data_IF_963876735374
#
_entry.id   IF_963876735374
#
_cell.length_a   1.000
_cell.length_b   1.000
_cell.length_c   1.000
_cell.angle_alpha   90.00
_cell.angle_beta   90.00
_cell.angle_gamma   90.00
#
_symmetry.space_group_name_H-M   'P 1'
#
loop_
_entity.id
_entity.type
_entity.pdbx_description
1 polymer ?
#
# COMPACT_ATOMS: atom_id res chain seq x y z
N UNK A 1 -0.09 5.62 36.02
CA UNK A 1 -1.21 5.65 35.22
C UNK A 1 -2.91 5.36 36.54
N UNK A 2 -3.95 5.33 36.52
CA UNK A 2 -5.14 5.06 37.23
C UNK A 2 -5.72 3.81 37.67
N UNK A 3 -5.79 2.58 38.33
CA UNK A 3 -5.70 1.66 38.55
C UNK A 3 -6.87 1.29 37.38
N UNK A 4 -8.13 2.11 37.85
CA UNK A 4 -9.67 2.03 36.90
C UNK A 4 -9.06 1.67 35.28
N UNK A 5 -8.25 3.22 35.04
CA UNK A 5 -7.69 3.12 33.25
C UNK A 5 -6.98 1.68 32.86
N UNK A 6 -6.15 1.30 34.10
CA UNK A 6 -5.16 -0.08 33.74
C UNK A 6 -6.32 -1.14 32.95
N UNK A 7 -7.07 -1.35 33.88
CA UNK A 7 -8.17 -2.33 34.28
C UNK A 7 -9.17 -2.25 33.33
N UNK A 8 -9.39 -1.15 32.23
CA UNK A 8 -10.36 -0.83 31.41
C UNK A 8 -9.27 -1.17 29.87
N UNK A 9 -8.30 -0.91 30.31
CA UNK A 9 -7.16 -0.94 28.82
C UNK A 9 -7.07 -2.41 28.96
N UNK A 10 -6.92 -3.32 29.93
CA UNK A 10 -7.00 -4.74 29.81
C UNK A 10 -8.73 -5.07 29.65
N UNK A 11 -9.46 -4.99 29.71
CA UNK A 11 -10.81 -5.21 29.38
C UNK A 11 -10.75 -4.99 27.98
N UNK A 12 -10.56 -4.31 27.56
CA UNK A 12 -10.73 -3.83 26.31
C UNK A 12 -9.47 -5.21 25.07
N UNK A 13 -8.36 -5.36 25.66
CA UNK A 13 -7.59 -6.29 24.97
C UNK A 13 -8.40 -7.22 25.69
N UNK A 14 -8.66 -7.89 26.49
CA UNK A 14 -10.08 -9.00 26.21
C UNK A 14 -11.00 -8.78 25.40
N UNK A 15 -11.58 -7.65 25.33
CA UNK A 15 -12.69 -7.86 24.53
C UNK A 15 -12.41 -8.14 23.14
N UNK A 16 -11.21 -7.48 22.33
CA UNK A 16 -10.87 -7.50 21.24
C UNK A 16 -10.32 -9.30 21.23
N UNK A 17 -9.97 -9.64 22.36
CA UNK A 17 -9.43 -11.56 21.85
C UNK A 17 -10.52 -12.12 21.54
N UNK A 18 -11.53 -12.04 22.44
CA UNK A 18 -13.59 -12.49 22.38
C UNK A 18 -14.12 -11.96 21.05
N UNK A 19 -13.89 -10.72 20.55
CA UNK A 19 -14.63 -10.43 19.31
C UNK A 19 -13.29 -11.47 18.13
N UNK A 20 -11.69 -11.51 18.20
CA UNK A 20 -11.01 -12.32 17.15
C UNK A 20 -11.99 -13.63 17.53
N UNK A 21 -11.95 -14.36 18.49
CA UNK A 21 -12.22 -15.72 18.30
C UNK A 21 -13.74 -15.82 17.99
N UNK A 22 -14.32 -15.12 18.28
CA UNK A 22 -16.07 -14.67 17.65
C UNK A 22 -16.28 -15.16 16.27
N UNK A 23 -15.22 -13.82 15.79
CA UNK A 23 -15.51 -13.73 14.21
C UNK A 23 -14.67 -14.63 13.88
N UNK A 24 -13.74 -15.74 14.17
CA UNK A 24 -13.20 -16.90 14.11
C UNK A 24 -14.16 -18.35 13.69
N UNK A 25 -14.80 -18.19 14.49
CA UNK A 25 -15.74 -19.30 14.94
C UNK A 25 -16.98 -18.96 13.90
N UNK A 26 -17.63 -17.60 13.07
CA UNK A 26 -18.30 -17.35 12.47
C UNK A 26 -18.36 -17.20 11.20
N UNK A 27 -16.94 -17.48 10.90
CA UNK A 27 -16.43 -17.44 9.76
C UNK A 27 -16.34 -19.38 9.14
N UNK A 28 -15.89 -20.11 10.14
CA UNK A 28 -16.31 -21.32 9.70
C UNK A 28 -17.30 -21.66 8.70
N UNK A 29 -18.46 -21.72 9.58
CA UNK A 29 -19.62 -21.79 8.56
C UNK A 29 -19.93 -21.18 7.33
N UNK A 30 -18.86 -19.84 6.87
CA UNK A 30 -19.20 -19.65 5.87
C UNK A 30 -18.29 -20.17 4.76
N UNK A 31 -17.00 -20.73 4.95
CA UNK A 31 -16.30 -21.56 4.09
C UNK A 31 -16.85 -22.79 3.66
N UNK A 32 -17.60 -23.64 5.35
CA UNK A 32 -18.02 -24.55 4.64
C UNK A 32 -19.21 -24.53 4.10
N UNK A 33 -20.00 -23.45 3.70
CA UNK A 33 -20.90 -23.27 2.66
C UNK A 33 -20.62 -23.13 1.53
N UNK A 34 -19.47 -22.70 1.43
CA UNK A 34 -18.64 -22.11 -0.24
C UNK A 34 -18.67 -23.51 -0.38
N UNK A 35 -17.86 -24.50 0.90
CA UNK A 35 -17.23 -25.91 -0.07
C UNK A 35 -18.43 -26.26 -0.67
N UNK A 36 -19.52 -26.88 0.11
CA UNK A 36 -20.69 -27.67 -0.21
C UNK A 36 -21.02 -27.01 -1.37
N UNK A 37 -20.86 -26.11 -1.44
CA UNK A 37 -22.10 -25.17 -2.62
C UNK A 37 -21.14 -25.60 -4.40
N UNK A 38 -19.61 -25.81 -3.96
CA UNK A 38 -18.77 -26.18 -5.16
C UNK A 38 -19.30 -27.99 -5.02
N UNK A 39 -19.14 -28.77 -3.96
CA UNK A 39 -19.87 -30.07 -4.06
C UNK A 39 -21.15 -30.49 -5.10
N UNK A 40 -21.39 -29.96 -4.61
CA UNK A 40 -23.54 -29.39 -5.33
C UNK A 40 -22.73 -29.58 -7.09
N UNK A 41 -22.25 -28.42 -7.46
CA UNK A 41 -21.92 -27.92 -8.65
C UNK A 41 -21.45 -29.37 -9.23
N UNK A 42 -20.31 -29.99 -8.53
CA UNK A 42 -19.40 -31.32 -9.11
C UNK A 42 -20.63 -32.51 -9.42
N UNK A 43 -21.33 -32.49 -8.09
CA UNK A 43 -22.88 -33.69 -8.03
C UNK A 43 -23.73 -33.29 -9.45
N UNK A 44 -24.03 -31.75 -9.95
CA UNK A 44 -25.17 -32.21 -10.85
C UNK A 44 -23.87 -32.04 -11.84
N UNK A 45 -22.68 -31.84 -12.26
CA UNK A 45 -22.30 -32.65 -13.39
C UNK A 45 -22.20 -34.20 -13.40
N UNK A 46 -21.98 -35.14 -12.68
CA UNK A 46 -21.95 -36.35 -12.40
C UNK A 46 -23.82 -36.95 -12.45
N UNK A 47 -24.66 -36.13 -12.09
CA UNK A 47 -26.21 -36.12 -12.49
C UNK A 47 -26.08 -36.49 -13.98
N UNK A 48 -26.05 -35.12 -14.27
CA UNK A 48 -26.06 -35.04 -16.11
C UNK A 48 -25.34 -35.69 -17.08
N UNK A 49 -24.01 -36.24 -16.98
CA UNK A 49 -23.02 -37.42 -17.00
C UNK A 49 -24.18 -38.83 -17.34
N UNK A 50 -24.58 -39.12 -15.47
CA UNK A 50 -25.22 -40.59 -15.66
C UNK A 50 -26.25 -40.18 -16.55
N UNK A 51 -27.17 -39.10 -16.65
CA UNK A 51 -28.44 -38.94 -17.58
C UNK A 51 -28.65 -39.59 -18.60
N UNK A 52 -27.44 -38.61 -19.39
CA UNK A 52 -26.86 -38.94 -20.77
C UNK A 52 -26.55 -40.13 -21.22
N UNK A 53 -25.97 -40.83 -19.97
CA UNK A 53 -25.88 -42.37 -20.87
C UNK A 53 -26.83 -43.51 -20.52
N UNK A 54 -28.18 -42.78 -19.58
CA UNK A 54 -29.26 -43.66 -19.66
C UNK A 54 -29.96 -43.41 -20.99
N UNK A 55 -30.22 -42.08 -21.23
CA UNK A 55 -30.70 -41.70 -22.65
C UNK A 55 -30.05 -42.57 -23.74
N UNK A 56 -28.83 -42.88 -23.55
CA UNK A 56 -28.10 -43.29 -25.08
C UNK A 56 -28.36 -44.58 -25.23
N UNK A 57 -28.72 -45.11 -23.68
CA UNK A 57 -29.21 -46.69 -23.82
C UNK A 57 -30.23 -46.91 -23.92
N UNK A 58 -31.32 -46.16 -23.88
CA UNK A 58 -32.76 -46.17 -24.28
C UNK A 58 -32.89 -45.68 -25.26
N UNK A 59 -32.14 -44.71 -26.22
CA UNK A 59 -32.02 -44.26 -27.54
C UNK A 59 -31.97 -45.95 -28.42
N UNK A 60 -30.45 -46.45 -28.00
CA UNK A 60 -29.75 -47.63 -28.52
C UNK A 60 -31.26 -48.75 -28.31
N UNK A 61 -31.78 -49.52 -27.28
CA UNK A 61 -32.74 -50.23 -27.49
C UNK A 61 -33.74 -50.12 -28.49
N UNK A 62 -34.13 -48.48 -28.59
CA UNK A 62 -35.20 -48.30 -29.39
C UNK A 62 -35.35 -48.24 -30.93
N UNK A 63 -33.76 -48.65 -31.29
CA UNK A 63 -32.61 -48.74 -32.13
C UNK A 63 -32.71 -50.34 -33.00
N UNK A 64 -32.49 -50.83 -31.35
CA UNK A 64 -32.18 -52.31 -31.41
C UNK A 64 -34.22 -53.24 -31.65
N UNK A 65 -35.02 -52.44 -31.04
CA UNK A 65 -36.46 -52.63 -31.64
C UNK A 65 -36.91 -52.68 -33.20
N UNK A 66 -36.61 -51.57 -33.55
CA UNK A 66 -37.01 -51.05 -35.12
C UNK A 66 -36.10 -51.98 -35.77
N UNK A 67 -34.76 -52.32 -35.34
CA UNK A 67 -34.57 -53.47 -36.26
C UNK A 67 -34.84 -54.63 -36.36
N UNK A 68 -35.43 -55.21 -35.10
CA UNK A 68 -36.42 -56.41 -35.16
C UNK A 68 -38.12 -56.16 -35.85
N UNK A 69 -38.46 -55.02 -35.46
CA UNK A 69 -39.34 -55.36 -36.21
C UNK A 69 -39.17 -55.12 -37.90
N UNK A 70 -38.18 -54.10 -38.27
CA UNK A 70 -38.32 -54.16 -39.57
C UNK A 70 -37.54 -55.65 -40.16
N UNK A 71 -36.50 -56.89 -39.59
CA UNK A 71 -36.24 -58.09 -39.71
C UNK A 71 -37.76 -58.80 -39.92
N UNK A 72 -38.61 -58.51 -38.57
CA UNK A 72 -40.14 -59.49 -38.84
C UNK A 72 -40.47 -59.01 -40.28
N UNK A 73 -40.77 -57.43 -40.40
CA UNK A 73 -41.36 -57.22 -41.92
C UNK A 73 -40.99 -57.97 -43.13
N UNK A 74 -39.44 -58.15 -43.18
CA UNK A 74 -38.76 -58.68 -44.13
C UNK A 74 -38.97 -60.01 -44.66
N UNK A 75 -39.21 -60.37 -43.33
CA UNK A 75 -39.51 -62.17 -43.24
C UNK A 75 -41.00 -62.16 -43.83
N UNK A 76 -41.67 -61.40 -43.41
CA UNK A 76 -43.02 -61.82 -44.18
C UNK A 76 -43.23 -61.22 -45.40
N UNK A 77 -43.07 -60.28 -45.76
CA UNK A 77 -42.21 -60.01 -47.48
C UNK A 77 -41.63 -60.72 -48.64
N UNK A 78 -40.77 -61.24 -47.63
CA UNK A 78 -40.25 -62.71 -48.24
C UNK A 78 -40.98 -63.73 -48.62
N UNK A 79 -41.79 -64.02 -47.68
CA UNK A 79 -43.24 -65.24 -47.58
C UNK A 79 -43.60 -64.65 -48.28
N UNK A 80 -44.30 -63.74 -48.30
CA UNK A 80 -45.60 -63.04 -49.74
C UNK A 80 -44.96 -63.10 -51.02
N UNK A 81 -43.83 -62.73 -51.17
CA UNK A 81 -43.06 -62.95 -52.73
C UNK A 81 -43.40 -64.57 -53.02
N UNK A 82 -43.29 -65.17 -52.41
CA UNK A 82 -42.79 -66.76 -52.47
C UNK A 82 -44.84 -66.89 -53.76
N UNK A 83 -45.70 -66.19 -52.83
CA UNK A 83 -46.80 -66.51 -53.56
C UNK A 83 -47.78 -65.93 -54.50
N UNK A 84 -46.94 -64.75 -54.87
CA UNK A 84 -47.28 -63.34 -55.77
C UNK A 84 -47.49 -64.09 -56.73
N UNK A 85 -48.35 -64.06 -57.86
CA UNK A 85 -48.36 -64.70 -59.50
C UNK A 85 -47.98 -63.77 -60.22
N UNK A 86 -48.22 -61.87 -60.12
CA UNK A 86 -47.81 -61.37 -61.02
C UNK A 86 -46.52 -60.76 -60.89
N UNK A 87 -45.66 -60.35 -61.94
CA UNK A 87 -44.36 -59.87 -61.94
C UNK A 87 -43.98 -58.55 -61.09
N UNK A 88 -45.59 -57.51 -61.27
CA UNK A 88 -45.37 -55.96 -60.76
C UNK A 88 -45.34 -56.07 -59.30
N UNK A 89 -46.30 -57.55 -58.90
CA UNK A 89 -46.45 -57.05 -57.09
C UNK A 89 -45.33 -58.01 -56.56
N UNK A 90 -44.83 -58.91 -57.38
CA UNK A 90 -42.83 -59.22 -56.92
C UNK A 90 -42.06 -57.81 -57.02
N UNK A 91 -41.99 -57.15 -57.83
CA UNK A 91 -40.84 -56.24 -58.16
C UNK A 91 -41.32 -55.33 -56.83
N UNK A 92 -42.80 -55.12 -56.48
CA UNK A 92 -43.00 -54.43 -55.35
C UNK A 92 -42.38 -55.00 -54.00
N UNK A 93 -42.86 -55.69 -53.86
CA UNK A 93 -42.12 -56.46 -52.42
C UNK A 93 -40.68 -56.58 -52.44
N UNK A 94 -40.21 -56.79 -53.50
CA UNK A 94 -38.67 -56.66 -53.63
C UNK A 94 -38.17 -55.07 -53.55
N UNK A 95 -38.73 -54.06 -53.89
CA UNK A 95 -38.58 -52.85 -53.41
C UNK A 95 -38.25 -52.50 -51.92
N UNK A 96 -39.70 -53.41 -51.78
CA UNK A 96 -40.54 -53.16 -50.15
C UNK A 96 -38.96 -53.29 -49.08
N UNK A 97 -38.61 -54.56 -48.95
CA UNK A 97 -37.68 -55.42 -48.60
C UNK A 97 -36.24 -54.54 -49.04
N UNK A 98 -35.71 -54.40 -50.14
CA UNK A 98 -34.51 -53.48 -50.53
C UNK A 98 -34.54 -52.23 -49.56
N UNK A 99 -35.72 -51.57 -49.12
CA UNK A 99 -36.16 -50.50 -48.15
C UNK A 99 -35.76 -50.29 -47.17
N UNK A 100 -36.54 -51.58 -46.20
CA UNK A 100 -36.31 -52.38 -44.86
C UNK A 100 -34.91 -52.86 -44.44
N UNK A 101 -33.90 -53.14 -45.48
CA UNK A 101 -32.78 -53.60 -45.49
C UNK A 101 -31.66 -52.48 -45.30
N UNK A 102 -31.97 -51.51 -46.13
CA UNK A 102 -31.55 -49.85 -45.94
C UNK A 102 -31.74 -49.06 -44.84
N UNK A 103 -32.97 -49.51 -44.13
CA UNK A 103 -33.55 -48.64 -42.73
C UNK A 103 -32.49 -49.12 -42.10
N UNK A 104 -32.63 -50.80 -41.75
CA UNK A 104 -32.09 -51.41 -40.91
C UNK A 104 -30.23 -51.40 -40.95
N UNK A 105 -29.69 -51.07 -42.32
CA UNK A 105 -28.24 -50.65 -41.74
C UNK A 105 -28.03 -49.14 -41.34
N UNK A 106 -29.43 -48.22 -41.69
CA UNK A 106 -29.00 -46.98 -41.24
C UNK A 106 -29.25 -47.02 -39.37
N UNK A 107 -30.05 -48.13 -39.00
CA UNK A 107 -30.29 -48.11 -37.27
C UNK A 107 -29.17 -48.72 -37.19
N UNK A 108 -28.38 -49.78 -37.98
CA UNK A 108 -27.09 -50.17 -37.31
C UNK A 108 -26.10 -49.38 -37.15
N UNK A 109 -25.60 -48.18 -38.41
CA UNK A 109 -24.90 -46.90 -38.26
C UNK A 109 -24.80 -46.24 -36.92
N UNK A 110 -25.98 -45.96 -36.73
CA UNK A 110 -26.78 -44.96 -35.55
C UNK A 110 -26.37 -45.94 -34.46
N UNK A 111 -26.42 -47.27 -34.06
CA UNK A 111 -26.14 -47.93 -32.74
C UNK A 111 -24.58 -47.83 -32.37
N UNK A 112 -23.86 -47.83 -33.56
CA UNK A 112 -22.19 -48.24 -33.76
C UNK A 112 -21.87 -46.86 -33.17
N UNK A 113 -22.40 -45.60 -34.04
CA UNK A 113 -22.21 -44.28 -33.41
C UNK A 113 -22.40 -43.97 -31.72
N UNK A 114 -23.86 -44.37 -31.49
CA UNK A 114 -23.68 -44.53 -30.18
C UNK A 114 -22.83 -45.36 -29.00
N UNK A 115 -22.59 -46.68 -29.43
CA UNK A 115 -21.60 -47.64 -29.12
C UNK A 115 -20.35 -46.79 -28.47
N UNK A 116 -19.68 -45.82 -29.70
CA UNK A 116 -18.21 -45.21 -29.68
C UNK A 116 -18.45 -44.20 -28.78
N UNK A 117 -19.76 -43.19 -28.45
CA UNK A 117 -20.33 -41.91 -27.85
C UNK A 117 -20.15 -42.68 -26.22
N UNK A 118 -20.71 -43.73 -26.41
CA UNK A 118 -20.61 -44.59 -24.62
C UNK A 118 -19.67 -44.60 -23.81
N UNK A 119 -18.76 -45.21 -24.62
CA UNK A 119 -17.33 -45.15 -23.97
C UNK A 119 -16.54 -43.92 -23.52
N UNK A 120 -17.13 -42.96 -24.39
CA UNK A 120 -16.42 -41.54 -23.72
C UNK A 120 -17.44 -41.55 -22.82
N UNK A 121 -18.64 -41.20 -22.50
CA UNK A 121 -19.60 -41.24 -21.46
C UNK A 121 -19.35 -42.01 -20.24
N UNK A 122 -18.99 -42.77 -20.38
CA UNK A 122 -18.69 -43.86 -19.64
C UNK A 122 -17.29 -43.46 -18.47
N UNK A 123 -16.14 -43.05 -19.89
CA UNK A 123 -15.04 -42.69 -19.02
C UNK A 123 -15.23 -40.75 -18.65
N UNK A 124 -16.19 -40.28 -18.95
CA UNK A 124 -16.70 -39.02 -18.33
C UNK A 124 -17.25 -39.14 -17.03
N UNK A 125 -17.83 -39.91 -16.90
CA UNK A 125 -18.94 -40.69 -15.11
C UNK A 125 -17.72 -40.99 -14.84
N UNK A 126 -16.99 -41.93 -14.68
CA UNK A 126 -15.90 -42.67 -14.10
C UNK A 126 -14.66 -41.25 -13.49
N UNK A 127 -14.60 -40.11 -13.98
CA UNK A 127 -14.02 -38.89 -13.76
C UNK A 127 -14.50 -38.23 -12.95
N UNK A 128 -15.62 -37.82 -13.39
CA UNK A 128 -16.47 -37.09 -12.46
C UNK A 128 -17.07 -37.76 -10.98
N UNK A 129 -16.86 -39.15 -11.05
CA UNK A 129 -17.20 -39.94 -9.61
C UNK A 129 -15.63 -39.92 -8.99
N UNK A 130 -14.45 -40.00 -9.59
CA UNK A 130 -13.51 -39.80 -8.82
C UNK A 130 -13.17 -38.19 -8.47
N UNK A 131 -13.43 -37.06 -9.01
CA UNK A 131 -13.14 -36.32 -8.55
C UNK A 131 -13.91 -35.78 -7.51
N UNK A 132 -15.41 -35.99 -7.31
CA UNK A 132 -16.61 -35.76 -6.68
C UNK A 132 -16.17 -36.73 -5.04
N UNK A 133 -15.53 -38.10 -5.16
CA UNK A 133 -14.77 -38.59 -4.13
C UNK A 133 -13.53 -37.88 -3.79
N UNK A 134 -12.58 -37.78 -4.65
CA UNK A 134 -11.39 -36.54 -4.19
C UNK A 134 -12.25 -35.49 -3.22
N UNK A 135 -13.10 -34.55 -3.84
CA UNK A 135 -13.46 -33.28 -3.36
C UNK A 135 -14.06 -33.88 -1.80
N UNK A 136 -14.78 -34.75 -1.96
CA UNK A 136 -15.50 -35.06 -0.46
C UNK A 136 -14.45 -35.28 0.22
N UNK A 137 -13.57 -36.19 -0.01
CA UNK A 137 -12.72 -36.47 1.66
C UNK A 137 -11.99 -35.39 1.67
N UNK A 138 -11.19 -34.40 0.65
CA UNK A 138 -10.66 -33.39 1.68
C UNK A 138 -11.46 -32.49 2.02
N UNK A 139 -12.78 -32.44 1.69
CA UNK A 139 -13.86 -31.74 2.33
C UNK A 139 -14.36 -32.15 3.79
N UNK A 140 -14.53 -33.00 4.21
CA UNK A 140 -14.71 -34.01 5.40
C UNK A 140 -13.42 -33.73 5.91
N UNK A 141 -12.11 -33.65 6.03
CA UNK A 141 -11.19 -33.38 6.04
C UNK A 141 -10.91 -32.04 7.07
N UNK A 142 -11.52 -31.26 6.13
CA UNK A 142 -11.25 -29.70 6.57
C UNK A 142 -12.25 -29.52 7.29
N UNK A 143 -13.55 -30.08 7.29
CA UNK A 143 -14.72 -29.90 8.48
C UNK A 143 -13.90 -30.61 9.93
N UNK A 144 -13.57 -31.68 9.89
CA UNK A 144 -12.44 -31.89 11.06
C UNK A 144 -12.08 -31.23 11.67
N UNK A 145 -10.99 -30.84 10.98
CA UNK A 145 -9.88 -29.75 11.31
C UNK A 145 -10.18 -28.75 11.63
N UNK A 146 -11.69 -27.97 10.82
CA UNK A 146 -12.40 -26.78 11.06
C UNK A 146 -13.13 -26.88 12.82
N UNK A 147 -13.77 -28.56 13.00
CA UNK A 147 -14.61 -28.39 13.98
C UNK A 147 -13.51 -28.56 15.26
N UNK A 148 -12.04 -29.04 15.23
CA UNK A 148 -11.62 -29.57 15.92
C UNK A 148 -10.79 -27.59 17.03
N UNK A 149 -11.09 -27.27 15.52
CA UNK A 149 -10.32 -25.62 15.49
C UNK A 149 -11.26 -24.90 16.48
N UNK A 150 -12.50 -24.85 15.99
CA UNK A 150 -13.91 -24.43 16.65
C UNK A 150 -13.83 -24.80 18.37
N UNK A 151 -14.11 -26.13 18.78
CA UNK A 151 -13.83 -26.94 19.64
C UNK A 151 -12.53 -25.95 20.85
N UNK A 152 -11.38 -26.07 20.26
CA UNK A 152 -10.68 -25.23 21.07
C UNK A 152 -11.03 -23.61 21.51
N UNK A 153 -11.26 -22.71 20.19
CA UNK A 153 -11.72 -21.44 20.29
C UNK A 153 -12.71 -21.36 21.47
N UNK A 154 -13.77 -22.26 20.91
CA UNK A 154 -14.88 -22.17 22.35
C UNK A 154 -14.42 -22.00 23.49
N UNK A 155 -13.27 -22.90 24.10
CA UNK A 155 -13.16 -23.08 25.26
C UNK A 155 -12.05 -22.05 25.33
N UNK A 156 -11.11 -21.43 24.71
CA UNK A 156 -10.41 -20.47 24.92
C UNK A 156 -11.58 -19.08 24.97
N UNK A 157 -12.87 -18.70 24.58
CA UNK A 157 -13.64 -17.80 24.72
C UNK A 157 -14.43 -18.06 25.83
N UNK A 158 -14.63 -19.30 26.67
CA UNK A 158 -15.13 -19.37 27.97
C UNK A 158 -13.91 -18.73 29.00
N UNK A 159 -12.95 -19.20 28.80
CA UNK A 159 -11.79 -18.74 29.73
C UNK A 159 -11.69 -17.18 29.24
N UNK A 160 -11.64 -16.72 28.19
CA UNK A 160 -11.80 -15.08 28.13
C UNK A 160 -12.93 -14.03 28.76
N UNK A 161 -14.01 -14.79 28.88
CA UNK A 161 -15.36 -14.73 29.26
C UNK A 161 -15.17 -14.52 31.35
N UNK A 162 -14.41 -15.53 31.44
CA UNK A 162 -14.32 -15.86 32.77
C UNK A 162 -13.01 -14.36 33.08
N UNK A 163 -12.01 -14.17 32.39
CA UNK A 163 -11.20 -13.38 32.51
C UNK A 163 -11.81 -11.69 32.75
N UNK A 164 -12.67 -11.28 31.18
CA UNK A 164 -13.69 -10.38 31.08
C UNK A 164 -14.26 -10.23 32.62
N UNK A 165 -15.23 -11.17 33.58
CA UNK A 165 -15.86 -10.72 34.26
C UNK A 165 -15.30 -10.68 35.99
N UNK A 166 -13.78 -11.23 35.77
CA UNK A 166 -12.93 -11.02 36.84
C UNK A 166 -12.54 -9.62 36.41
N UNK A 167 -12.37 -9.18 35.42
CA UNK A 167 -11.52 -7.57 35.30
C UNK A 167 -12.62 -6.88 35.39
N UNK A 168 -14.15 -7.18 35.25
CA UNK A 168 -14.92 -5.61 35.55
C UNK A 168 -15.49 -6.03 37.01
N UNK A 169 -15.23 -6.25 38.00
CA UNK A 169 -15.43 -6.45 39.18
C UNK A 169 -14.35 -5.45 39.96
N UNK A 170 -13.03 -5.19 38.98
CA UNK A 170 -12.61 -4.37 39.94
C UNK A 170 -12.85 -2.58 38.96
N UNK A 171 -13.45 -2.80 38.37
CA UNK A 171 -13.65 -1.32 37.86
C UNK A 171 -14.92 -0.52 38.26
N UNK A 172 -14.86 0.32 38.75
CA UNK A 172 -16.33 1.36 38.85
C UNK A 172 -16.78 1.52 37.85
N UNK A 173 -18.14 0.84 38.49
CA UNK A 173 -19.52 1.00 37.61
C UNK A 173 -19.65 1.74 36.52
N UNK A 174 -19.97 3.19 37.02
CA UNK A 174 -20.01 4.19 36.09
C UNK A 174 -19.22 4.64 35.03
N UNK A 175 -18.20 4.54 34.91
CA UNK A 175 -17.18 4.38 34.81
C UNK A 175 -17.07 2.80 33.27
N UNK A 176 -17.42 1.79 34.36
CA UNK A 176 -17.86 0.47 33.49
C UNK A 176 -18.67 0.83 32.30
N UNK A 177 -20.21 1.30 32.77
CA UNK A 177 -21.52 1.63 31.75
C UNK A 177 -20.91 2.60 30.35
N UNK A 178 -20.09 3.39 31.10
CA UNK A 178 -19.61 4.93 30.05
C UNK A 178 -19.08 3.83 28.85
N UNK A 179 -17.61 2.90 28.92
CA UNK A 179 -17.34 2.26 28.27
C UNK A 179 -17.60 1.51 27.74
N UNK A 180 -18.44 0.23 28.13
CA UNK A 180 -19.11 -0.44 27.51
C UNK A 180 -20.13 0.27 26.24
N UNK A 181 -20.72 1.30 26.87
CA UNK A 181 -21.84 2.23 25.80
C UNK A 181 -20.87 2.55 24.65
N UNK A 182 -19.83 3.23 24.87
CA UNK A 182 -18.70 3.99 23.65
C UNK A 182 -18.12 2.39 23.02
N UNK A 183 -17.81 1.62 23.67
CA UNK A 183 -17.14 0.50 22.88
C UNK A 183 -18.05 -0.46 21.72
N UNK A 184 -19.37 -0.62 22.57
CA UNK A 184 -20.28 -0.67 21.51
C UNK A 184 -21.06 -0.20 20.55
N UNK A 185 -20.90 1.31 20.17
CA UNK A 185 -21.13 2.31 18.97
C UNK A 185 -19.74 2.37 18.23
N UNK A 186 -18.26 2.39 19.28
CA UNK A 186 -17.55 2.81 18.45
C UNK A 186 -16.23 1.63 18.16
N UNK A 187 -16.42 0.76 18.46
CA UNK A 187 -15.46 -0.66 18.29
C UNK A 187 -14.51 -0.66 19.66
N UNK A 188 -14.08 0.65 20.52
CA UNK A 188 -13.11 1.06 21.25
C UNK A 188 -13.90 2.09 22.47
N UNK A 189 -13.65 1.62 23.77
CA UNK A 189 -14.51 2.67 24.67
C UNK A 189 -13.20 3.37 25.39
N UNK A 190 -11.88 3.10 25.06
CA UNK A 190 -10.39 3.94 25.88
C UNK A 190 -9.50 4.26 24.38
N UNK A 191 -8.71 5.35 24.48
CA UNK A 191 -7.72 6.27 23.16
C UNK A 191 -6.87 6.47 24.21
N UNK A 192 -5.48 5.96 23.49
CA UNK A 192 -4.54 7.25 24.03
C UNK A 192 -4.24 8.34 23.36
N UNK A 193 -3.59 9.03 24.39
CA UNK A 193 -3.35 10.46 24.16
C UNK A 193 -2.31 10.99 23.45
N UNK A 194 -1.24 11.09 22.14
CA UNK A 194 -0.58 11.65 21.93
C UNK A 194 0.05 12.54 21.46
N UNK A 195 1.01 13.65 21.39
CA UNK A 195 1.19 14.91 20.95
C UNK A 195 -0.32 15.97 20.94
N UNK A 196 -1.02 15.71 21.90
CA UNK A 196 -2.07 16.62 21.85
C UNK A 196 -3.35 16.06 21.64
N UNK A 197 -3.65 15.00 21.13
CA UNK A 197 -4.39 14.59 19.89
C UNK A 197 -5.04 13.05 20.57
N UNK A 198 -6.29 12.85 20.38
CA UNK A 198 -6.78 11.75 20.36
C UNK A 198 -6.52 10.63 19.57
N UNK A 199 -6.02 9.79 19.93
CA UNK A 199 -5.35 8.65 18.71
C UNK A 199 -6.66 8.06 18.00
N UNK A 200 -8.05 7.67 18.65
CA UNK A 200 -9.12 7.07 17.87
C UNK A 200 -9.95 8.19 17.12
N UNK A 201 -9.62 9.03 17.68
CA UNK A 201 -10.26 10.30 16.55
C UNK A 201 -9.85 11.61 16.28
N UNK A 202 -8.48 11.40 16.61
CA UNK A 202 -7.36 12.22 15.51
C UNK A 202 -7.72 14.03 15.80
N UNK A 203 -8.40 14.09 16.82
CA UNK A 203 -8.92 15.33 17.13
C UNK A 203 -7.92 16.07 18.21
N UNK A 204 -7.68 17.00 17.98
CA UNK A 204 -6.65 17.85 19.12
C UNK A 204 -7.57 18.35 19.98
N UNK A 205 -6.81 17.62 21.68
CA UNK A 205 -7.35 18.52 22.81
C UNK A 205 -7.24 19.43 23.37
N UNK A 206 -7.82 19.97 23.92
CA UNK A 206 -7.83 21.65 24.47
C UNK A 206 -6.28 21.31 25.57
N UNK A 207 -5.51 22.69 25.61
CA UNK A 207 -4.45 22.21 26.32
C UNK A 207 -4.47 21.80 27.68
N UNK A 208 -5.55 22.44 28.28
CA UNK A 208 -6.20 21.70 29.89
C UNK A 208 -6.04 20.65 29.99
N UNK A 209 -7.56 20.16 28.95
CA UNK A 209 -7.66 18.50 29.02
C UNK A 209 -6.80 17.59 28.41
N UNK A 210 -5.70 18.41 28.29
CA UNK A 210 -4.75 17.81 27.55
C UNK A 210 -3.20 17.60 29.07
N UNK A 211 -3.43 18.34 29.47
CA UNK A 211 -2.26 18.48 31.08
C UNK A 211 -3.37 17.16 32.07
N UNK A 212 -4.47 17.53 32.02
CA UNK A 212 -5.31 16.74 32.58
C UNK A 212 -5.58 15.61 32.59
N UNK A 213 -5.35 14.62 31.50
CA UNK A 213 -5.23 13.58 31.37
C UNK A 213 -3.48 13.36 31.12
N UNK A 214 -2.21 14.24 31.50
CA UNK A 214 -1.22 13.42 31.53
C UNK A 214 -0.96 13.59 32.77
N UNK A 215 -1.64 14.31 33.83
CA UNK A 215 -1.29 14.43 35.48
C UNK A 215 -2.00 12.95 35.67
N UNK A 216 -3.01 12.25 35.20
CA UNK A 216 -3.43 10.79 35.62
C UNK A 216 -4.68 10.94 37.14
N UNK A 217 -4.87 12.51 37.17
CA UNK A 217 -5.74 12.60 38.74
C UNK A 217 -6.92 11.88 38.86
N UNK A 218 -7.60 12.28 38.04
CA UNK A 218 -9.15 11.91 37.35
C UNK A 218 -9.13 11.18 35.83
N UNK A 219 -10.14 10.76 35.58
CA UNK A 219 -10.51 9.76 34.27
C UNK A 219 -11.09 11.26 33.76
N UNK A 220 -10.69 11.39 32.58
CA UNK A 220 -11.03 11.90 31.44
C UNK A 220 -11.57 11.59 30.22
N UNK A 221 -12.65 12.01 29.55
CA UNK A 221 -13.41 11.79 28.53
C UNK A 221 -13.25 12.65 27.41
N UNK A 222 -12.80 12.02 25.60
CA UNK A 222 -12.69 12.93 24.84
C UNK A 222 -14.19 13.66 24.62
N UNK A 223 -14.67 14.79 24.31
CA UNK A 223 -15.71 15.86 23.88
C UNK A 223 -15.90 15.20 22.84
N UNK A 224 -14.90 14.40 21.69
CA UNK A 224 -15.84 14.61 20.32
C UNK A 224 -15.95 13.02 20.55
N UNK A 225 -15.38 12.24 20.71
CA UNK A 225 -15.78 10.58 20.45
C UNK A 225 -16.22 10.01 21.84
N UNK A 226 -16.17 10.61 23.18
CA UNK A 226 -16.47 9.87 24.01
C UNK A 226 -16.02 8.93 24.65
N UNK A 227 -14.48 8.57 24.07
CA UNK A 227 -13.42 7.84 24.50
C UNK A 227 -12.63 7.82 25.64
N UNK A 228 -12.66 7.23 27.03
CA UNK A 228 -11.79 7.75 27.76
C UNK A 228 -10.47 8.04 27.67
N UNK A 229 -9.77 8.63 28.28
CA UNK A 229 -8.17 9.27 27.33
C UNK A 229 -7.63 8.77 28.46
N UNK A 230 -6.35 8.07 28.15
CA UNK A 230 -5.38 7.64 28.61
C UNK A 230 -3.78 8.57 28.12
N UNK A 231 -2.83 8.36 29.12
CA UNK A 231 -1.22 8.64 28.82
C UNK A 231 -0.57 7.78 28.98
N UNK A 232 0.63 7.28 27.82
CA UNK A 232 1.44 6.98 27.70
C UNK A 232 2.74 6.96 28.07
N UNK A 233 3.32 7.80 28.88
CA UNK A 233 4.82 8.37 29.08
C UNK A 233 5.93 7.84 27.91
N UNK A 234 5.71 6.37 27.74
CA UNK A 234 6.99 5.81 26.86
C UNK A 234 6.89 6.43 25.90
N UNK A 235 5.61 6.86 24.99
CA UNK A 235 5.37 7.00 23.64
C UNK A 235 5.38 8.67 23.04
N UNK A 236 5.80 9.20 24.28
CA UNK A 236 5.62 10.66 24.09
C UNK A 236 7.46 11.44 23.41
N UNK A 237 7.29 11.99 22.39
CA UNK A 237 8.04 12.66 21.57
C UNK A 237 9.36 13.70 21.93
N UNK A 238 10.18 13.18 23.01
CA UNK A 238 11.43 13.61 23.48
C UNK A 238 11.77 15.15 22.24
N UNK A 239 11.49 15.87 23.38
CA UNK A 239 11.18 17.18 22.44
C UNK A 239 12.67 17.49 22.45
N UNK A 240 12.91 17.47 20.93
CA UNK A 240 14.13 17.73 20.00
C UNK A 240 14.53 19.03 20.48
N UNK A 241 15.54 19.02 21.50
CA UNK A 241 16.07 20.52 21.87
C UNK A 241 16.86 21.18 20.87
N UNK A 242 16.07 22.57 20.23
CA UNK A 242 17.13 23.04 18.88
C UNK A 242 18.56 23.23 19.17
N UNK A 243 19.07 22.32 18.27
CA UNK A 243 20.93 22.91 18.15
C UNK A 243 21.10 23.50 17.67
N UNK A 244 21.89 24.57 18.82
CA UNK A 244 22.66 25.98 18.49
C UNK A 244 23.72 25.93 17.55
N UNK A 245 24.22 25.30 17.31
CA UNK A 245 25.15 25.16 16.33
C UNK A 245 25.38 25.32 14.99
N UNK A 246 25.38 26.25 14.05
CA UNK A 246 25.39 26.55 12.90
C UNK A 246 26.63 26.11 12.20
N UNK A 247 26.74 25.10 11.19
CA UNK A 247 28.13 24.55 10.49
C UNK A 247 28.74 25.52 10.05
N UNK A 248 30.30 25.33 9.60
CA UNK A 248 31.20 26.60 9.21
C UNK A 248 31.11 26.79 7.87
N UNK A 249 30.98 27.76 7.33
CA UNK A 249 30.95 27.87 5.74
C UNK A 249 32.13 27.36 5.04
N UNK A 250 32.18 27.38 3.83
CA UNK A 250 33.20 26.87 2.71
C UNK A 250 33.53 28.57 2.27
N UNK A 251 34.96 28.26 2.15
CA UNK A 251 35.48 29.64 1.79
C UNK A 251 36.29 29.20 0.12
N UNK A 252 36.03 30.09 -0.96
CA UNK A 252 36.48 29.49 -2.17
C UNK A 252 38.31 29.83 -2.09
N UNK A 253 38.70 28.89 -2.75
CA UNK A 253 40.30 28.95 -3.19
C UNK A 253 40.79 30.87 -3.29
N UNK A 254 41.63 31.50 -3.22
CA UNK A 254 42.22 32.67 -2.91
C UNK A 254 42.63 33.01 -4.34
N UNK A 255 42.93 31.86 -5.30
CA UNK A 255 43.45 32.34 -6.79
C UNK A 255 41.94 31.08 -8.08
N UNK A 256 40.99 31.24 -7.40
CA UNK A 256 39.79 30.77 -8.23
C UNK A 256 39.74 31.65 -9.27
N UNK A 257 39.54 31.48 -10.81
CA UNK A 257 39.67 31.65 -12.19
C UNK A 257 38.34 32.81 -11.67
N UNK A 258 37.50 32.83 -10.63
CA UNK A 258 36.15 32.89 -10.79
C UNK A 258 36.02 34.22 -9.45
N UNK A 259 35.60 34.67 -9.15
CA UNK A 259 35.24 35.13 -8.28
C UNK A 259 34.16 36.59 -7.50
N UNK A 260 33.03 36.12 -6.47
CA UNK A 260 32.01 36.99 -6.41
C UNK A 260 32.44 37.74 -4.75
N UNK A 261 32.22 38.78 -4.58
CA UNK A 261 32.32 39.57 -3.90
C UNK A 261 30.96 40.43 -3.10
N UNK A 262 30.48 41.07 -2.11
CA UNK A 262 29.87 41.60 -1.39
C UNK A 262 30.36 43.26 -1.32
N UNK A 263 29.87 44.14 -1.60
CA UNK A 263 30.31 45.48 -1.27
C UNK A 263 28.83 45.75 -0.87
N UNK A 264 28.78 46.47 0.56
CA UNK A 264 27.98 47.52 1.13
C UNK A 264 27.72 48.91 0.53
N UNK A 265 28.36 49.35 0.16
CA UNK A 265 28.65 50.57 -0.83
C UNK A 265 29.93 50.57 -2.00
N UNK A 266 28.84 51.08 -2.89
CA UNK A 266 29.83 51.24 -4.04
C UNK A 266 29.16 52.50 -5.15
N UNK A 267 30.25 52.98 -5.19
CA UNK A 267 30.25 54.43 -5.76
C UNK A 267 28.49 55.22 -5.97
N UNK A 268 28.18 55.33 -4.44
CA UNK A 268 26.77 55.59 -4.45
C UNK A 268 25.61 55.15 -4.49
N UNK A 269 25.91 54.05 -5.73
CA UNK A 269 24.91 53.19 -6.11
C UNK A 269 24.37 51.79 -4.63
N UNK A 270 24.72 51.92 -3.67
CA UNK A 270 24.57 50.70 -3.03
C UNK A 270 25.11 49.66 -2.57
N UNK A 271 24.28 48.72 -2.15
CA UNK A 271 24.65 47.38 -2.12
C UNK A 271 25.10 46.56 -3.37
N UNK A 272 26.20 46.00 -3.67
CA UNK A 272 26.04 45.14 -4.88
C UNK A 272 26.63 43.63 -4.25
N UNK A 273 27.04 42.94 -5.34
CA UNK A 273 27.23 41.78 -5.76
C UNK A 273 28.16 41.76 -7.01
N UNK A 274 29.80 41.93 -6.46
CA UNK A 274 30.25 41.60 -7.74
C UNK A 274 30.96 40.48 -7.96
N UNK A 275 31.09 40.21 -9.76
CA UNK A 275 31.57 38.89 -10.14
C UNK A 275 32.42 39.49 -10.60
N UNK A 276 34.01 38.79 -10.27
CA UNK A 276 35.37 38.64 -11.70
C UNK A 276 35.79 37.63 -12.24
N UNK A 277 35.91 37.42 -13.37
CA UNK A 277 36.58 36.39 -14.14
C UNK A 277 37.50 36.52 -14.44
N UNK A 278 38.37 35.61 -15.01
CA UNK A 278 39.73 35.54 -15.48
C UNK A 278 38.98 34.38 -16.68
N UNK A 279 38.91 35.40 -18.25
CA UNK A 279 39.12 34.36 -19.52
C UNK A 279 39.97 35.24 -20.54
N UNK A 280 41.15 34.12 -20.97
CA UNK A 280 41.70 34.26 -21.75
C UNK A 280 42.90 35.23 -21.81
N UNK A 281 42.89 35.38 -20.65
CA UNK A 281 44.32 36.48 -20.64
C UNK A 281 43.86 37.88 -20.43
N UNK A 282 42.58 38.34 -20.36
CA UNK A 282 41.82 39.40 -19.83
C UNK A 282 40.89 38.57 -18.58
N UNK A 283 40.62 40.28 -17.38
CA UNK A 283 39.51 40.19 -16.62
C UNK A 283 38.40 40.40 -16.71
N UNK A 284 36.87 39.72 -16.46
CA UNK A 284 35.98 41.02 -16.53
C UNK A 284 35.37 41.34 -15.28
N UNK A 285 34.64 42.22 -15.05
CA UNK A 285 34.06 42.76 -13.92
C UNK A 285 32.16 42.78 -14.28
N UNK A 286 31.28 42.22 -13.32
CA UNK A 286 29.84 42.58 -13.48
C UNK A 286 29.87 42.80 -12.50
N UNK A 287 28.93 43.87 -12.28
CA UNK A 287 28.15 44.23 -11.08
C UNK A 287 26.50 43.99 -11.16
N UNK A 288 26.00 43.70 -9.63
CA UNK A 288 25.13 43.76 -9.96
C UNK A 288 24.39 44.15 -8.53
N UNK A 289 23.04 44.52 -8.82
CA UNK A 289 22.11 45.36 -7.74
C UNK A 289 21.80 44.04 -6.67
N UNK A 290 21.95 44.19 -5.49
CA UNK A 290 21.75 42.87 -4.31
C UNK A 290 20.32 42.53 -3.82
N UNK A 291 18.90 43.41 -3.89
CA UNK A 291 17.96 43.64 -4.46
C UNK A 291 16.69 42.91 -5.52
N UNK A 292 17.66 43.03 -6.75
CA UNK A 292 16.91 43.11 -7.79
C UNK A 292 17.43 41.92 -8.91
N UNK A 293 18.74 41.92 -8.42
CA UNK A 293 19.83 41.18 -9.42
C UNK A 293 20.22 41.72 -10.91
N UNK A 294 19.90 43.03 -10.65
CA UNK A 294 19.69 43.60 -12.11
C UNK A 294 21.31 43.79 -12.27
N UNK A 295 22.15 43.69 -13.32
CA UNK A 295 23.42 44.27 -14.30
C UNK A 295 23.77 45.88 -13.76
N UNK A 296 24.71 46.24 -13.27
CA UNK A 296 24.76 47.89 -13.03
C UNK A 296 25.72 48.47 -13.84
N UNK A 297 25.22 48.88 -14.77
CA UNK A 297 26.36 49.24 -16.04
C UNK A 297 27.04 48.75 -16.76
N UNK A 298 27.96 48.67 -18.08
CA UNK A 298 28.58 48.01 -18.61
C UNK A 298 29.46 46.82 -18.17
N UNK A 299 29.58 45.97 -18.60
CA UNK A 299 30.73 44.75 -18.26
C UNK A 299 32.38 45.47 -18.61
N UNK A 300 33.21 45.59 -17.62
CA UNK A 300 34.53 46.17 -17.80
C UNK A 300 35.63 45.29 -17.69
N UNK A 301 36.36 45.20 -18.72
CA UNK A 301 37.46 44.47 -19.14
C UNK A 301 38.71 44.96 -19.13
N UNK A 302 39.95 44.44 -18.12
CA UNK A 302 40.96 44.89 -18.09
C UNK A 302 42.33 43.81 -18.35
N UNK A 303 43.28 43.92 -18.98
CA UNK A 303 44.39 42.79 -19.48
C UNK A 303 44.62 42.51 -18.29
N UNK A 304 45.04 40.97 -17.86
CA UNK A 304 45.28 40.27 -16.85
C UNK A 304 44.53 39.59 -15.38
N UNK A 305 45.09 39.28 -14.30
CA UNK A 305 44.14 38.86 -13.75
C UNK A 305 43.11 39.39 -12.86
N UNK A 306 42.19 39.32 -12.35
CA UNK A 306 41.43 40.30 -11.86
C UNK A 306 41.52 40.98 -10.59
N UNK A 307 42.91 40.53 -9.92
CA UNK A 307 43.03 40.66 -8.34
C UNK A 307 44.18 41.86 -8.88
N UNK A 308 45.12 41.86 -9.86
CA UNK A 308 45.71 43.06 -10.41
C UNK A 308 45.05 44.55 -11.46
N UNK A 309 43.95 43.40 -11.59
CA UNK A 309 43.38 44.57 -12.80
C UNK A 309 42.43 45.21 -11.89
N UNK A 310 41.54 45.08 -10.89
CA UNK A 310 40.45 45.35 -10.00
C UNK A 310 40.82 45.28 -8.62
N UNK A 311 41.69 45.81 -8.07
CA UNK A 311 41.96 45.95 -6.38
C UNK A 311 41.32 46.86 -5.71
N UNK A 312 41.02 47.87 -6.46
CA UNK A 312 39.54 48.54 -5.56
C UNK A 312 38.35 47.71 -5.39
N UNK A 313 38.12 47.32 -6.22
CA UNK A 313 36.85 46.02 -6.16
C UNK A 313 37.16 45.17 -4.87
N UNK A 314 37.80 44.27 -5.03
CA UNK A 314 38.25 43.32 -3.71
C UNK A 314 38.59 44.28 -2.41
N UNK A 315 39.69 45.22 -2.19
CA UNK A 315 39.79 45.68 -0.93
C UNK A 315 38.57 45.68 -0.15
N UNK A 316 38.43 45.66 1.22
CA UNK A 316 36.88 45.62 1.74
C UNK A 316 35.80 45.19 1.76
N UNK A 317 35.62 44.57 0.83
CA UNK A 317 34.80 43.50 0.46
C UNK A 317 34.60 41.82 1.05
N UNK A 318 33.33 41.50 0.69
CA UNK A 318 33.29 40.37 1.53
C UNK A 318 33.05 38.92 0.57
N UNK A 319 34.03 38.37 0.65
CA UNK A 319 34.14 37.28 -0.29
C UNK A 319 33.05 36.15 -0.01
N UNK A 320 32.17 36.28 -1.39
CA UNK A 320 31.23 35.23 -1.59
C UNK A 320 31.12 33.69 -2.29
N UNK A 321 30.87 32.90 -2.08
CA UNK A 321 31.09 31.42 -2.98
C UNK A 321 30.40 30.86 -3.79
N UNK A 322 29.71 31.92 -4.75
CA UNK A 322 29.30 31.46 -6.07
C UNK A 322 29.90 30.74 -7.03
N UNK A 323 28.84 29.75 -7.22
CA UNK A 323 29.99 28.86 -8.14
C UNK A 323 29.16 28.45 -10.09
N UNK A 324 28.76 29.52 -10.16
CA UNK A 324 28.09 29.49 -12.28
C UNK A 324 29.87 29.34 -12.83
N UNK A 325 29.56 28.84 -14.23
CA UNK A 325 30.53 29.01 -14.93
C UNK A 325 30.20 30.51 -15.91
N UNK A 326 31.49 30.43 -16.85
CA UNK A 326 31.36 31.75 -17.17
C UNK A 326 30.29 31.48 -18.73
N UNK A 327 29.59 30.36 -19.41
CA UNK A 327 28.89 30.27 -20.03
C UNK A 327 27.62 31.00 -19.05
N UNK A 328 27.10 29.95 -18.23
CA UNK A 328 26.12 30.50 -17.49
C UNK A 328 25.77 31.56 -17.05
N UNK A 329 27.06 32.80 -16.65
CA UNK A 329 26.88 34.19 -16.39
C UNK A 329 26.54 34.69 -17.69
N UNK A 330 27.18 34.79 -19.53
CA UNK A 330 26.56 34.85 -20.01
C UNK A 330 25.06 34.74 -20.49
N UNK A 331 24.79 33.43 -19.81
CA UNK A 331 23.65 33.42 -20.16
C UNK A 331 22.30 33.85 -19.16
N UNK A 332 23.01 34.45 -18.19
CA UNK A 332 21.75 35.49 -17.23
C UNK A 332 22.21 37.01 -17.43
N UNK A 333 23.29 37.31 -18.80
CA UNK A 333 22.73 38.42 -19.42
C UNK A 333 22.46 40.07 -18.75
N UNK A 334 21.40 40.29 -18.03
CA UNK A 334 21.25 41.76 -17.78
C UNK A 334 21.11 41.33 -16.11
N UNK A 335 20.25 40.00 -15.55
CA UNK A 335 19.42 40.06 -14.52
C UNK A 335 19.97 38.62 -14.30
N UNK A 336 20.33 38.86 -12.60
CA UNK A 336 20.67 37.23 -12.35
C UNK A 336 19.13 36.73 -11.95
N UNK A 337 18.86 34.93 -12.37
CA UNK A 337 18.07 34.20 -12.20
C UNK A 337 17.91 34.07 -10.18
N UNK A 338 16.41 34.28 -9.86
CA UNK A 338 16.20 34.45 -8.55
C UNK A 338 16.71 33.39 -7.57
N UNK A 339 17.37 31.98 -8.19
CA UNK A 339 18.21 30.36 -7.47
C UNK A 339 19.65 31.08 -7.32
N UNK A 340 20.41 32.23 -7.96
CA UNK A 340 21.75 32.15 -8.10
C UNK A 340 21.39 33.71 -7.33
N UNK A 341 20.83 34.68 -7.20
CA UNK A 341 20.45 35.86 -5.98
C UNK A 341 19.88 35.33 -4.43
N UNK A 342 19.06 34.27 -4.49
CA UNK A 342 19.10 33.63 -3.06
C UNK A 342 20.23 32.90 -2.15
N UNK A 343 21.22 32.41 -3.34
CA UNK A 343 22.52 31.58 -2.94
C UNK A 343 23.11 32.85 -2.30
N UNK A 344 23.63 33.70 -3.26
CA UNK A 344 24.43 35.02 -2.69
C UNK A 344 23.89 35.30 -1.36
N UNK A 345 22.39 35.79 -1.32
CA UNK A 345 21.94 36.25 -0.27
C UNK A 345 21.86 35.28 1.19
N UNK A 346 21.65 33.98 1.01
CA UNK A 346 22.01 32.99 1.92
C UNK A 346 23.46 32.77 2.56
N UNK A 347 24.10 32.61 1.37
CA UNK A 347 26.27 33.13 1.54
C UNK A 347 26.32 34.22 2.27
N UNK A 348 25.72 35.67 2.02
CA UNK A 348 25.97 36.56 2.71
C UNK A 348 25.59 36.85 3.90
N UNK A 349 24.38 36.16 4.41
CA UNK A 349 24.08 36.23 5.85
C UNK A 349 24.84 35.04 6.64
N UNK A 350 25.22 33.98 5.74
CA UNK A 350 26.36 33.13 6.52
C UNK A 350 27.64 34.09 6.78
N UNK A 351 28.43 34.81 5.62
CA UNK A 351 29.71 35.71 5.58
C UNK A 351 29.48 36.82 7.04
N UNK A 352 28.48 37.21 7.14
CA UNK A 352 28.17 38.80 7.99
C UNK A 352 28.55 38.16 9.53
N UNK A 353 27.62 36.65 9.74
CA UNK A 353 26.90 36.31 11.32
C UNK A 353 28.83 36.01 11.53
N UNK A 354 29.84 34.90 10.61
CA UNK A 354 30.96 34.74 10.64
C UNK A 354 31.88 35.85 11.15
N UNK A 355 31.67 37.35 10.00
CA UNK A 355 32.32 38.37 10.18
C UNK A 355 31.80 38.85 11.86
N UNK A 356 30.69 38.82 12.09
CA UNK A 356 30.71 38.92 13.84
C UNK A 356 31.28 38.27 14.70
N UNK A 357 31.18 36.98 14.83
CA UNK A 357 31.67 35.87 15.36
C UNK A 357 33.19 36.19 15.81
N UNK A 358 33.76 36.67 14.44
CA UNK A 358 35.28 37.08 14.47
C UNK A 358 35.80 38.31 15.18
N UNK A 359 34.81 39.39 14.91
CA UNK A 359 35.16 40.83 15.38
C UNK A 359 35.25 40.74 17.30
N UNK A 360 34.82 39.29 17.82
CA UNK A 360 34.81 39.69 19.24
C UNK A 360 36.56 38.35 19.83
N UNK A 361 37.18 38.33 18.73
CA UNK A 361 38.22 37.64 19.09
C UNK A 361 39.23 37.96 19.02
N UNK A 362 39.58 39.59 19.11
CA UNK A 362 40.66 39.97 19.60
C UNK A 362 41.20 40.33 20.96
N UNK A 363 41.60 39.65 21.78
CA UNK A 363 42.13 40.17 23.19
C UNK A 363 43.32 40.87 23.02
N UNK A 364 43.22 42.49 23.24
CA UNK A 364 44.21 43.30 24.30
C UNK A 364 44.96 42.61 24.58
N UNK A 365 46.57 42.38 24.02
CA UNK A 365 47.58 41.63 25.04
C UNK A 365 47.90 42.83 25.89
N UNK A 366 47.15 43.17 26.86
CA UNK A 366 48.45 43.62 28.37
C UNK A 366 49.70 43.05 28.54
N UNK A 367 50.58 44.46 28.19
CA UNK A 367 51.78 44.65 28.79
C UNK A 367 52.11 44.01 29.93
N UNK A 368 53.02 42.43 30.61
CA UNK A 368 53.27 42.02 31.89
C UNK A 368 54.30 43.59 32.14
N UNK A 369 54.35 44.42 33.11
CA UNK A 369 55.25 45.17 33.82
C UNK A 369 56.07 44.31 34.49
N UNK A 370 57.49 44.02 33.76
CA UNK A 370 58.71 43.31 34.72
C UNK A 370 58.96 44.71 35.31
N UNK A 371 59.12 44.21 36.59
CA UNK A 371 59.79 45.23 37.78
C UNK A 371 60.57 44.72 38.57
N UNK A 372 61.71 45.04 38.62
CA UNK A 372 62.56 44.15 38.98
C UNK A 372 63.32 44.43 40.84
N UNK A 373 63.69 43.47 41.16
CA UNK A 373 64.76 43.19 42.07
C UNK A 373 64.47 43.34 43.34
N UNK A 374 65.13 42.18 44.07
CA UNK A 374 65.95 42.54 45.38
C UNK A 374 65.59 42.35 46.67
N UNK A 375 65.37 40.89 47.29
CA UNK A 375 66.00 40.92 48.88
C UNK A 375 67.10 39.31 48.68
#
# INVERSE_FOLDING_TARGET
>A
MLPDIENLLKLQGIDAEIRRLQDEIAEFPKRVAVIEQKLAGTKTQLEKAQAAVKADEAARRKYDTAINDLRGKISKYRDQSLDVKTNDQYKALLHEIQFAEKEIAANEDKILEMMVNADARDKEVKAAQAELKAETAEIEKEKEEARQRTAEDEKLLTEWRAKRDQTRSGINDDLLRHFERVSKFRGSGISEVRDQKCMACRVMLRPQTYNEVRSGTQTIVCDSCQRVLYYNPAEEMADLKPSTTRAKRHHPKIDAPQAWYYRADFADRGEVFLCLTNARGQSSRRIYDVHTGRLLGDILSREGDYRHAFPEDITGAMRLNGNWTEAELDAFGTELPMVALDSLRFDLDHARHEAAAGSHAKPETHAVPTEQAAS
#
